data_IF_587175529361
#
_entry.id   IF_587175529361
#
_cell.length_a   1.000
_cell.length_b   1.000
_cell.length_c   1.000
_cell.angle_alpha   90.00
_cell.angle_beta   90.00
_cell.angle_gamma   90.00
#
_symmetry.space_group_name_H-M   'P 1'
#
loop_
_entity.id
_entity.type
_entity.pdbx_description
1 polymer ?
#
# COMPACT_ATOMS: atom_id res chain seq x y z
N UNK A 1 -37.28 12.53 18.99
CA UNK A 1 -36.95 11.28 18.43
C UNK A 1 -35.68 11.48 17.30
N UNK A 2 -35.39 12.49 17.28
CA UNK A 2 -34.03 12.62 16.11
C UNK A 2 -32.53 12.28 16.80
N UNK A 3 -32.38 12.71 18.28
CA UNK A 3 -31.06 12.32 18.30
C UNK A 3 -30.80 10.09 18.47
N UNK A 4 -31.60 9.35 18.45
CA UNK A 4 -31.52 8.24 18.66
C UNK A 4 -30.82 7.53 17.12
N UNK A 5 -31.26 8.64 16.13
CA UNK A 5 -30.50 8.38 14.80
C UNK A 5 -28.98 8.57 14.51
N UNK A 6 -28.11 9.39 15.41
CA UNK A 6 -26.93 10.12 15.54
C UNK A 6 -26.09 9.48 16.63
N UNK A 7 -26.85 8.89 17.92
CA UNK A 7 -25.90 8.28 18.33
C UNK A 7 -25.82 6.58 18.41
N UNK A 8 -24.30 6.83 18.38
CA UNK A 8 -24.36 4.89 17.44
C UNK A 8 -24.03 4.17 18.76
N UNK A 9 -23.54 4.76 20.41
CA UNK A 9 -23.28 4.43 21.44
C UNK A 9 -23.81 4.79 22.58
N UNK A 10 -24.48 3.84 23.57
CA UNK A 10 -24.73 4.65 24.94
C UNK A 10 -24.34 3.72 25.94
N UNK A 11 -23.58 4.00 26.64
CA UNK A 11 -22.76 3.74 27.71
C UNK A 11 -22.43 4.30 29.20
N UNK A 12 -22.10 3.89 30.25
CA UNK A 12 -21.59 4.30 31.09
C UNK A 12 -19.60 3.62 31.50
N UNK A 13 -19.62 2.74 30.61
CA UNK A 13 -18.63 2.19 30.30
C UNK A 13 -17.12 2.42 29.43
N UNK A 14 -16.16 3.12 30.03
CA UNK A 14 -15.23 3.70 29.20
C UNK A 14 -14.54 2.35 28.18
N UNK A 15 -14.52 0.97 28.75
CA UNK A 15 -14.18 -0.12 28.22
C UNK A 15 -14.99 -0.14 26.69
N UNK A 16 -16.50 -0.03 27.13
CA UNK A 16 -17.26 -0.43 26.17
C UNK A 16 -16.90 0.87 25.00
N UNK A 17 -16.59 2.02 25.62
CA UNK A 17 -16.37 3.37 24.17
C UNK A 17 -15.35 2.66 23.49
N UNK A 18 -13.99 2.36 24.18
CA UNK A 18 -12.85 1.60 23.40
C UNK A 18 -12.83 0.47 22.83
N UNK A 19 -14.20 -0.52 22.90
CA UNK A 19 -14.26 -1.43 22.79
C UNK A 19 -14.73 -1.25 20.81
N UNK A 20 -15.92 0.06 21.05
CA UNK A 20 -16.73 0.22 20.46
C UNK A 20 -15.89 0.98 18.94
N UNK A 21 -14.41 2.03 19.90
CA UNK A 21 -13.91 2.28 18.19
C UNK A 21 -13.20 1.64 18.14
N UNK A 22 -12.51 0.49 19.15
CA UNK A 22 -11.44 -0.32 18.10
C UNK A 22 -12.05 -1.57 16.90
N UNK A 23 -13.53 -1.32 17.16
CA UNK A 23 -13.96 -1.96 16.64
C UNK A 23 -14.64 -1.72 14.87
N UNK A 24 -14.29 -0.34 14.89
CA UNK A 24 -14.09 0.86 13.57
C UNK A 24 -12.64 -0.03 13.13
N UNK A 25 -12.28 -1.08 12.89
CA UNK A 25 -10.84 -1.50 12.21
C UNK A 25 -10.99 -0.89 10.71
N UNK A 26 -9.71 -0.46 10.55
CA UNK A 26 -9.38 -0.13 9.31
C UNK A 26 -8.74 -1.69 8.54
N UNK A 27 -9.65 -2.62 8.59
CA UNK A 27 -9.33 -4.17 8.13
C UNK A 27 -10.05 -4.36 6.63
N UNK A 28 -9.22 -4.85 5.71
CA UNK A 28 -10.16 -5.40 4.46
C UNK A 28 -9.50 -6.91 4.03
N UNK A 29 -10.34 -7.40 3.72
CA UNK A 29 -10.42 -8.37 2.91
C UNK A 29 -10.58 -8.34 1.40
N UNK A 30 -9.75 -8.00 0.59
CA UNK A 30 -9.20 -7.97 -0.42
C UNK A 30 -9.01 -9.30 -1.61
N UNK A 31 -10.18 -9.63 -2.40
CA UNK A 31 -10.30 -10.41 -4.02
C UNK A 31 -9.81 -9.59 -4.86
N UNK A 32 -8.92 -9.89 -6.05
CA UNK A 32 -9.01 -9.21 -7.32
C UNK A 32 -8.46 -10.54 -8.40
N UNK A 33 -9.28 -10.82 -9.38
CA UNK A 33 -9.36 -12.29 -10.25
C UNK A 33 -9.54 -11.73 -11.96
N UNK A 34 -7.99 -11.47 -12.59
CA UNK A 34 -8.04 -11.33 -14.04
C UNK A 34 -7.82 -12.71 -14.73
N UNK A 35 -7.63 -13.04 -15.97
CA UNK A 35 -7.17 -13.79 -16.43
C UNK A 35 -5.95 -13.74 -16.44
N UNK A 36 -4.90 -13.17 -16.10
CA UNK A 36 -3.70 -13.54 -16.09
C UNK A 36 -2.98 -13.17 -14.37
N UNK A 37 -4.12 -13.42 -13.05
CA UNK A 37 -3.54 -13.05 -12.16
C UNK A 37 -5.09 -13.45 -11.09
N UNK A 38 -4.55 -13.85 -10.07
CA UNK A 38 -5.81 -14.09 -8.60
C UNK A 38 -4.92 -13.80 -7.74
N UNK A 39 -5.34 -12.62 -7.13
CA UNK A 39 -4.68 -12.19 -5.82
C UNK A 39 -5.89 -11.87 -4.47
N UNK A 40 -5.02 -12.24 -3.66
CA UNK A 40 -5.78 -11.95 -2.47
C UNK A 40 -4.81 -11.44 -1.32
N UNK A 41 -5.72 -10.44 -1.29
CA UNK A 41 -4.89 -9.05 -0.10
C UNK A 41 -5.85 -8.92 1.74
N UNK A 42 -5.35 -8.81 2.44
CA UNK A 42 -5.48 -8.34 3.63
C UNK A 42 -5.19 -7.73 4.22
N UNK A 43 -5.67 -6.47 4.75
CA UNK A 43 -4.70 -5.52 4.86
C UNK A 43 -5.62 -5.13 6.60
N UNK A 44 -4.01 -4.53 7.53
CA UNK A 44 -5.11 -4.13 8.43
C UNK A 44 -4.13 -2.69 8.77
N UNK A 45 -4.58 -1.52 8.84
CA UNK A 45 -4.14 -0.49 8.73
C UNK A 45 -3.79 0.19 10.36
N UNK A 46 -4.34 -0.66 11.74
CA UNK A 46 -3.91 -0.72 12.75
C UNK A 46 -3.29 -2.04 13.45
N UNK A 47 -2.10 -2.45 12.51
CA UNK A 47 -1.43 -3.46 12.65
C UNK A 47 -0.64 -3.37 13.79
N UNK A 48 0.65 -4.07 13.37
CA UNK A 48 2.17 -4.04 14.39
C UNK A 48 3.60 -4.06 13.52
N UNK A 49 3.03 -4.56 12.15
CA UNK A 49 3.94 -4.37 10.70
C UNK A 49 4.16 -6.13 10.94
N UNK A 50 3.65 -6.90 10.54
CA UNK A 50 3.28 -8.06 10.11
C UNK A 50 2.94 -8.49 8.74
N UNK A 51 3.75 -9.08 8.20
CA UNK A 51 3.32 -9.69 6.94
C UNK A 51 4.02 -11.19 6.41
N UNK A 52 2.82 -11.55 5.44
CA UNK A 52 3.09 -12.93 5.01
C UNK A 52 2.70 -12.79 3.54
N UNK A 53 3.54 -12.19 2.57
CA UNK A 53 3.81 -12.19 1.27
C UNK A 53 4.34 -13.69 0.32
N UNK A 54 3.42 -13.65 -0.70
CA UNK A 54 4.10 -14.73 -1.68
C UNK A 54 3.10 -14.28 -2.75
N UNK A 55 4.18 -13.77 -3.75
CA UNK A 55 3.76 -13.38 -5.35
C UNK A 55 4.43 -13.66 -6.26
N UNK A 56 5.70 -14.71 -6.00
CA UNK A 56 6.32 -15.43 -6.68
C UNK A 56 7.65 -14.88 -7.65
N UNK A 57 7.86 -13.43 -7.09
CA UNK A 57 8.75 -12.80 -6.53
C UNK A 57 9.82 -12.21 -5.48
N UNK A 58 10.85 -12.57 -5.35
CA UNK A 58 11.86 -12.47 -4.12
C UNK A 58 11.61 -11.36 -3.71
N UNK A 59 12.04 -10.38 -4.83
CA UNK A 59 12.69 -8.95 -4.78
C UNK A 59 11.46 -7.80 -4.25
N UNK A 60 9.99 -8.40 -4.94
CA UNK A 60 8.82 -8.08 -4.41
C UNK A 60 8.16 -8.15 -3.06
N UNK A 61 8.24 -9.62 -3.33
CA UNK A 61 8.12 -9.77 -1.67
C UNK A 61 9.01 -9.33 -0.82
N UNK A 62 10.11 -8.93 -0.77
CA UNK A 62 10.74 -8.66 0.43
C UNK A 62 10.45 -6.73 0.28
N UNK A 63 10.17 -5.99 -0.69
CA UNK A 63 10.12 -4.94 -1.02
C UNK A 63 8.52 -4.14 0.29
N UNK A 64 7.52 -5.71 -0.31
CA UNK A 64 6.14 -5.21 -0.10
C UNK A 64 6.34 -5.45 1.73
N UNK A 65 7.07 -6.32 1.91
CA UNK A 65 7.40 -7.01 3.78
C UNK A 65 8.14 -5.69 4.04
N UNK A 66 9.08 -5.14 3.55
CA UNK A 66 9.38 -3.76 4.19
C UNK A 66 8.34 -2.87 4.26
N UNK A 67 7.59 -2.39 3.21
CA UNK A 67 6.24 -1.77 3.41
C UNK A 67 5.67 -2.18 4.95
N UNK A 68 5.14 -3.05 4.79
CA UNK A 68 4.32 -3.45 6.51
C UNK A 68 5.09 -3.28 7.20
N UNK A 69 6.34 -3.75 7.29
CA UNK A 69 7.55 -3.31 8.92
C UNK A 69 7.35 -2.10 8.81
N UNK A 70 7.81 -1.41 7.87
CA UNK A 70 7.95 -0.04 8.71
C UNK A 70 6.91 1.39 8.47
N UNK A 71 5.77 0.72 8.18
CA UNK A 71 4.59 1.41 8.15
C UNK A 71 3.47 0.52 9.38
N UNK A 72 3.78 -0.05 10.06
CA UNK A 72 3.20 -0.73 10.96
C UNK A 72 1.92 -1.66 10.22
N UNK A 73 1.79 -1.45 9.26
CA UNK A 73 0.39 -1.80 8.73
C UNK A 73 1.38 -3.86 8.60
N UNK A 74 -0.05 -4.23 9.26
CA UNK A 74 -0.52 -5.59 8.77
C UNK A 74 -1.00 -6.01 7.36
N UNK A 75 -0.23 -7.13 6.95
CA UNK A 75 -0.08 -7.15 5.32
C UNK A 75 0.04 -8.81 5.00
N UNK A 76 -1.30 -9.27 4.69
CA UNK A 76 -0.84 -10.52 4.09
C UNK A 76 -1.57 -10.67 2.25
N UNK A 77 -0.07 -11.18 1.31
CA UNK A 77 -0.76 -11.13 0.20
C UNK A 77 -0.37 -12.25 -0.66
N UNK A 78 -1.53 -13.13 -1.07
CA UNK A 78 -1.01 -13.83 -2.19
C UNK A 78 -1.15 -13.73 -3.09
N UNK A 79 -0.44 -14.00 -4.55
CA UNK A 79 -0.63 -13.91 -6.08
C UNK A 79 -0.19 -15.11 -6.87
N UNK A 80 -1.08 -15.30 -7.47
CA UNK A 80 -0.94 -16.64 -8.53
C UNK A 80 -1.09 -15.78 -9.80
N UNK A 81 -0.03 -15.25 -9.97
CA UNK A 81 0.27 -14.62 -11.72
C UNK A 81 0.86 -15.50 -12.44
N UNK A 82 0.68 -15.35 -13.76
CA UNK A 82 1.49 -15.80 -15.14
C UNK A 82 2.62 -15.29 -15.18
N UNK A 83 3.67 -16.39 -14.09
CA UNK A 83 5.21 -15.51 -14.41
C UNK A 83 5.99 -16.33 -15.34
N UNK A 84 5.06 -17.05 -15.85
CA UNK A 84 5.65 -18.07 -17.61
C UNK A 84 5.70 -16.73 -18.70
N UNK A 85 5.02 -15.94 -18.27
CA UNK A 85 4.84 -14.81 -19.50
C UNK A 85 6.20 -13.70 -19.13
N UNK A 86 5.84 -12.43 -17.95
CA UNK A 86 6.47 -12.04 -17.35
C UNK A 86 6.23 -11.52 -15.64
N UNK A 87 6.48 -10.95 -15.19
CA UNK A 87 6.61 -10.09 -14.11
C UNK A 87 5.50 -9.23 -14.02
N UNK A 88 5.34 -8.27 -15.12
CA UNK A 88 4.08 -6.97 -15.32
C UNK A 88 2.99 -7.26 -15.05
N UNK A 89 2.36 -7.92 -15.31
CA UNK A 89 0.86 -8.20 -14.50
C UNK A 89 1.06 -8.52 -12.68
N UNK A 90 1.79 -9.31 -12.82
CA UNK A 90 1.80 -9.54 -10.89
C UNK A 90 2.28 -8.76 -10.42
N UNK A 91 2.96 -7.65 -10.65
CA UNK A 91 3.22 -6.34 -9.93
C UNK A 91 2.28 -5.65 -10.20
N UNK A 92 1.90 -5.40 -11.37
CA UNK A 92 0.92 -4.35 -11.45
C UNK A 92 -0.40 -4.54 -11.14
N UNK A 93 -1.04 -5.45 -11.24
CA UNK A 93 -2.45 -5.93 -10.27
C UNK A 93 -2.28 -6.58 -8.93
N UNK A 94 -1.42 -6.04 -8.29
CA UNK A 94 -1.01 -6.46 -7.21
C UNK A 94 -1.17 -5.27 -6.28
N UNK A 95 -0.59 -3.98 -7.31
CA UNK A 95 0.11 -2.75 -6.85
C UNK A 95 -2.20 -2.04 -6.79
N UNK A 96 -2.57 -2.42 -7.78
CA UNK A 96 -3.90 -2.17 -8.04
C UNK A 96 -4.53 -2.55 -7.03
N UNK A 97 -4.64 -3.99 -6.61
CA UNK A 97 -5.55 -4.69 -5.67
C UNK A 97 -4.87 -3.86 -4.12
N UNK A 98 -3.86 -3.91 -4.12
CA UNK A 98 -2.92 -3.16 -3.07
C UNK A 98 -3.88 -1.58 -2.41
N UNK A 99 -3.93 -1.05 -3.39
CA UNK A 99 -4.49 0.43 -3.38
C UNK A 99 -5.91 0.71 -3.33
N UNK A 100 -6.49 -0.18 -4.19
CA UNK A 100 -7.69 -0.56 -3.46
C UNK A 100 -8.64 -1.03 -2.15
N UNK A 101 -7.81 -2.20 -1.84
CA UNK A 101 -7.57 -2.23 -0.60
C UNK A 101 -7.59 -1.00 0.30
N UNK A 102 -6.58 -0.38 0.39
CA UNK A 102 -5.85 0.78 1.02
C UNK A 102 -7.17 1.61 0.86
N UNK A 103 -8.05 2.51 -0.27
CA UNK A 103 -8.97 3.10 -0.39
C UNK A 103 -10.67 2.84 0.41
N UNK A 104 -10.38 0.74 0.13
CA UNK A 104 -11.93 0.63 1.01
C UNK A 104 -11.83 0.81 2.30
N UNK A 105 -10.22 0.50 3.11
CA UNK A 105 -10.12 0.82 4.54
C UNK A 105 -10.33 2.35 5.08
N UNK A 106 -9.89 3.02 4.01
CA UNK A 106 -9.93 4.73 4.34
C UNK A 106 -10.96 5.22 4.36
N UNK A 107 -12.02 4.43 4.06
CA UNK A 107 -13.69 4.95 3.61
C UNK A 107 -13.71 6.39 2.98
N UNK A 108 -14.06 7.11 4.30
CA UNK A 108 -14.74 8.87 3.78
C UNK A 108 -13.33 9.61 4.06
N UNK A 109 -12.14 9.09 4.25
CA UNK A 109 -10.73 9.86 4.72
C UNK A 109 -10.80 10.65 5.73
N UNK A 110 -11.95 10.95 6.66
CA UNK A 110 -11.99 11.75 7.59
C UNK A 110 -10.80 11.88 8.71
N UNK A 111 -10.64 13.06 8.91
CA UNK A 111 -9.57 12.85 9.83
C UNK A 111 -7.69 12.32 9.54
N UNK A 112 -7.63 11.91 7.91
CA UNK A 112 -6.60 12.09 7.49
C UNK A 112 -6.06 12.92 6.87
N UNK A 113 -4.37 13.18 7.31
CA UNK A 113 -3.77 14.21 6.25
C UNK A 113 -2.97 13.86 5.73
N UNK A 114 -2.63 15.22 4.93
CA UNK A 114 -1.77 15.06 4.01
C UNK A 114 -0.25 14.59 4.66
N UNK A 115 0.89 13.69 4.18
CA UNK A 115 1.72 13.21 4.65
C UNK A 115 3.39 13.25 3.64
N UNK A 116 4.31 13.83 4.07
CA UNK A 116 5.74 13.55 3.08
C UNK A 116 6.67 12.72 4.43
N UNK A 117 7.62 12.27 4.17
CA UNK A 117 8.51 11.74 4.44
C UNK A 117 10.04 11.63 3.85
N UNK A 118 11.15 12.01 4.30
CA UNK A 118 12.23 11.81 3.62
C UNK A 118 13.18 10.80 4.60
N UNK A 119 13.70 10.33 3.57
CA UNK A 119 14.48 8.75 4.30
C UNK A 119 15.98 8.51 3.34
N UNK A 120 16.91 8.83 4.25
CA UNK A 120 17.85 8.11 3.50
C UNK A 120 19.02 6.70 3.55
N UNK A 121 19.11 6.17 2.99
CA UNK A 121 19.81 5.34 2.38
C UNK A 121 21.10 4.96 2.21
N UNK A 122 22.63 5.30 3.14
CA UNK A 122 24.00 5.44 2.58
C UNK A 122 24.03 6.81 1.99
N UNK A 123 24.14 6.86 0.54
CA UNK A 123 24.45 7.74 -0.77
C UNK A 123 23.14 8.39 -1.11
N UNK A 124 21.92 8.01 -0.77
CA UNK A 124 20.65 8.01 -1.57
C UNK A 124 19.51 8.46 -0.81
N UNK A 125 18.29 9.02 -0.91
CA UNK A 125 17.99 10.29 -0.40
C UNK A 125 16.61 9.79 -0.75
N UNK A 126 15.60 9.01 -0.09
CA UNK A 126 14.31 9.38 -0.30
C UNK A 126 13.56 9.99 -0.44
N UNK A 127 12.50 10.86 -1.08
CA UNK A 127 11.35 11.80 -0.51
C UNK A 127 10.17 11.74 -1.14
N UNK A 128 9.51 11.09 -0.32
CA UNK A 128 7.74 10.83 -0.66
C UNK A 128 6.97 11.74 -0.18
N UNK A 129 6.15 12.36 -0.79
CA UNK A 129 4.57 13.34 -0.63
C UNK A 129 3.37 12.28 -0.96
N UNK A 130 2.58 12.41 0.38
CA UNK A 130 1.02 11.66 -0.37
C UNK A 130 -0.27 12.42 0.10
N UNK A 131 -0.89 12.66 -0.76
CA UNK A 131 -2.58 12.50 -0.48
C UNK A 131 -3.67 11.95 -0.43
N UNK A 132 -3.91 11.28 0.09
CA UNK A 132 -5.41 10.21 -0.45
C UNK A 132 -6.76 11.04 -0.78
N UNK A 133 -6.77 12.11 -1.36
CA UNK A 133 -7.34 13.23 -2.00
C UNK A 133 -8.47 12.27 -2.60
N UNK A 134 -8.52 11.49 -3.03
CA UNK A 134 -9.71 10.59 -4.15
C UNK A 134 -9.71 11.21 -5.64
N UNK A 135 -8.38 12.11 -6.10
CA UNK A 135 -7.67 11.95 -7.53
C UNK A 135 -6.21 11.27 -7.20
N UNK A 136 -5.89 10.32 -8.63
CA UNK A 136 -4.97 9.59 -8.98
C UNK A 136 -4.32 10.48 -9.49
N UNK A 137 -2.65 10.90 -8.96
CA UNK A 137 -1.46 11.63 -9.86
C UNK A 137 -0.44 10.99 -9.21
N UNK A 138 0.96 10.67 -10.34
CA UNK A 138 1.88 10.41 -9.67
C UNK A 138 2.92 11.39 -10.19
N UNK A 139 3.93 11.63 -9.58
CA UNK A 139 4.92 12.25 -10.13
C UNK A 139 6.50 11.68 -9.51
N UNK A 140 6.88 11.17 -10.90
CA UNK A 140 8.09 10.92 -10.60
C UNK A 140 9.18 10.70 -10.89
N UNK A 141 10.51 11.24 -10.04
CA UNK A 141 11.60 11.77 -9.99
C UNK A 141 12.71 10.78 -9.45
N UNK A 142 12.39 9.36 -10.29
CA UNK A 142 13.48 8.52 -9.68
C UNK A 142 14.36 7.87 -11.37
N UNK A 143 15.66 7.69 -10.84
CA UNK A 143 16.19 7.19 -12.70
C UNK A 143 17.13 5.62 -11.51
N UNK A 144 16.86 5.05 -12.68
CA UNK A 144 17.57 3.72 -12.59
C UNK A 144 18.23 3.16 -13.80
N UNK A 145 19.16 2.89 -13.73
CA UNK A 145 20.49 2.52 -14.53
C UNK A 145 20.85 1.09 -14.95
N UNK A 146 20.06 0.32 -13.82
CA UNK A 146 20.45 -1.23 -13.57
C UNK A 146 19.15 -1.37 -14.59
N UNK A 147 18.94 -2.67 -15.48
CA UNK A 147 18.04 -3.04 -15.85
C UNK A 147 16.76 -4.09 -15.02
N UNK A 148 17.88 -4.47 -14.04
CA UNK A 148 16.93 -5.40 -12.66
C UNK A 148 17.84 -4.92 -11.43
N UNK A 149 16.86 -5.46 -10.51
CA UNK A 149 17.16 -5.52 -8.94
C UNK A 149 16.40 -6.99 -8.58
N UNK A 150 17.22 -7.33 -8.35
CA UNK A 150 16.98 -8.70 -8.03
C UNK A 150 15.86 -10.02 -9.10
N UNK A 151 14.59 -10.20 -9.00
CA UNK A 151 13.93 -10.89 -10.16
C UNK A 151 13.07 -9.74 -10.47
N UNK A 152 12.81 -8.50 -10.38
CA UNK A 152 12.15 -7.43 -10.83
C UNK A 152 12.53 -6.51 -11.74
N UNK A 153 12.73 -6.38 -12.68
CA UNK A 153 13.08 -5.13 -13.71
C UNK A 153 12.65 -3.44 -13.16
N UNK A 154 13.99 -2.90 -13.22
CA UNK A 154 13.30 -1.76 -12.70
C UNK A 154 12.45 -0.20 -13.24
N UNK A 155 12.10 -0.60 -14.24
CA UNK A 155 11.01 -0.46 -15.04
C UNK A 155 9.23 -0.70 -14.03
N UNK A 156 9.50 -1.46 -13.73
CA UNK A 156 8.37 -1.81 -13.25
C UNK A 156 8.30 -1.54 -11.63
N UNK A 157 8.82 -0.55 -10.99
CA UNK A 157 9.03 0.81 -9.64
C UNK A 157 7.92 1.68 -9.93
N UNK A 158 8.13 2.36 -11.49
CA UNK A 158 6.97 3.37 -11.99
C UNK A 158 6.01 3.09 -12.24
N UNK A 159 6.22 1.31 -12.91
CA UNK A 159 4.31 1.13 -12.77
C UNK A 159 3.40 0.60 -11.21
N UNK A 160 4.07 -0.36 -10.62
CA UNK A 160 4.04 -0.43 -9.02
C UNK A 160 3.02 1.14 -8.82
N UNK A 161 4.17 1.64 -8.34
CA UNK A 161 3.28 2.99 -7.76
C UNK A 161 2.53 3.96 -8.60
N UNK A 162 2.58 3.90 -10.19
CA UNK A 162 0.80 4.37 -11.10
C UNK A 162 0.14 3.73 -10.45
N UNK A 163 0.24 2.56 -10.28
CA UNK A 163 -0.85 1.25 -10.68
C UNK A 163 -1.60 1.41 -8.83
N UNK A 164 -0.76 1.34 -7.97
CA UNK A 164 -1.14 1.80 -6.49
C UNK A 164 -1.77 3.07 -6.41
N UNK A 165 -0.83 4.10 -6.91
CA UNK A 165 -1.95 5.70 -7.14
C UNK A 165 -3.41 5.15 -7.35
N UNK A 166 -3.26 4.73 -9.02
CA UNK A 166 -4.82 4.52 -9.65
C UNK A 166 -6.18 3.77 -8.63
N UNK A 167 -5.37 2.80 -8.09
CA UNK A 167 -6.38 2.03 -6.84
C UNK A 167 -6.81 2.31 -5.66
N UNK A 168 -5.48 3.25 -5.08
CA UNK A 168 -6.22 3.87 -4.08
C UNK A 168 -6.88 5.42 -3.94
N UNK A 169 -6.51 6.01 -5.10
CA UNK A 169 -7.32 7.49 -5.82
C UNK A 169 -6.56 8.39 -4.96
N UNK A 170 -5.28 7.95 -4.79
CA UNK A 170 -3.57 9.02 -3.94
C UNK A 170 -3.39 10.03 -5.17
N UNK A 171 -2.73 10.84 -4.67
CA UNK A 171 -1.43 11.62 -5.08
C UNK A 171 -0.52 11.09 -4.66
N UNK A 172 0.97 10.96 -5.50
CA UNK A 172 2.10 10.86 -5.02
C UNK A 172 2.91 11.39 -5.54
N UNK A 173 3.72 11.91 -4.77
CA UNK A 173 5.08 12.55 -5.24
C UNK A 173 6.40 11.83 -4.91
N UNK A 174 7.25 11.15 -5.81
CA UNK A 174 8.31 10.69 -5.40
C UNK A 174 9.61 11.47 -6.25
N UNK A 175 10.44 11.37 -4.87
CA UNK A 175 12.09 12.23 -5.71
C UNK A 175 13.46 11.12 -4.90
N UNK A 176 14.31 10.35 -5.88
CA UNK A 176 15.16 9.89 -5.43
C UNK A 176 16.31 9.91 -5.76
N UNK A 177 16.97 10.39 -4.96
CA UNK A 177 18.58 11.01 -5.54
C UNK A 177 19.33 10.10 -4.90
N UNK A 178 20.34 9.54 -5.49
CA UNK A 178 21.69 8.87 -5.52
C UNK A 178 22.27 7.90 -6.07
N UNK A 179 23.35 7.08 -6.36
CA UNK A 179 23.88 6.45 -7.16
C UNK A 179 24.28 4.60 -6.62
N UNK A 180 23.43 4.35 -5.50
CA UNK A 180 23.54 2.72 -5.30
C UNK A 180 21.88 1.86 -5.64
N UNK A 181 21.84 1.73 -6.58
CA UNK A 181 21.09 1.05 -7.15
C UNK A 181 19.96 0.45 -6.27
N UNK A 182 20.26 -0.01 -5.37
CA UNK A 182 19.86 -0.73 -3.88
C UNK A 182 19.61 -0.37 -3.15
N UNK A 183 19.55 0.98 -2.96
CA UNK A 183 19.30 1.86 -1.65
C UNK A 183 18.31 2.70 -2.15
N UNK A 184 17.83 2.67 -3.52
CA UNK A 184 16.95 3.84 -3.85
C UNK A 184 15.78 3.20 -3.98
#
# INVERSE_FOLDING_TARGET
DSLNDVVKLKTDSWKSVYDYLSGLNRYSSFKRNTNETKIKIELDLDGTGKSNIDTGLSFFDHMLDQLSKHSLVDLNIKVDGDLNVDEHHTVEDTAIALGESFSSVLGKKIGIERYAFSLPMDDCLAQVSVDFGGRSWLVWDAEFKRERIGDVPTEMFYHFFKSFCDGAKMNANIKVEGTNEHHK
#
